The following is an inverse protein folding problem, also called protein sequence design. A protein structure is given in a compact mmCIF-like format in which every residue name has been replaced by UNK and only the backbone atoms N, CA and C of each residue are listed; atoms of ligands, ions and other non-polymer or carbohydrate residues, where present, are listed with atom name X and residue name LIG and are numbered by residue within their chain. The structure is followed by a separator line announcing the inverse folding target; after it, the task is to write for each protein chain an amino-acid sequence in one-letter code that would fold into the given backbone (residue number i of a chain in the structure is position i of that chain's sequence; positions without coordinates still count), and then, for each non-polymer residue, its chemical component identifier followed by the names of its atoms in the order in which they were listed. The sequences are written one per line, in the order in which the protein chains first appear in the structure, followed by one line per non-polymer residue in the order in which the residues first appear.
data_IF_340344949423
#
_entry.id   IF_340344949423
#
_cell.length_a   1.000
_cell.length_b   1.000
_cell.length_c   1.000
_cell.angle_alpha   90.00
_cell.angle_beta   90.00
_cell.angle_gamma   90.00
#
_symmetry.space_group_name_H-M   'P 1'
#
loop_
_entity.id
_entity.type
_entity.pdbx_description
1 polymer ?
#
# COMPACT_ATOMS: atom_id res chain seq x y z
N UNK A 1 -27.71 13.70 -30.94
CA UNK A 1 -26.08 13.03 -31.32
C UNK A 1 -25.56 13.93 -29.46
N UNK A 2 -26.40 14.20 -28.60
CA UNK A 2 -26.66 14.92 -27.55
C UNK A 2 -26.47 14.21 -26.04
N UNK A 3 -27.50 12.78 -26.06
CA UNK A 3 -27.55 12.13 -25.05
C UNK A 3 -26.25 11.43 -24.69
N UNK A 4 -25.26 11.27 -25.11
CA UNK A 4 -24.11 10.53 -24.49
C UNK A 4 -22.86 11.18 -24.05
N UNK A 5 -23.05 12.32 -24.09
CA UNK A 5 -22.17 13.26 -23.79
C UNK A 5 -22.47 13.66 -21.68
N UNK A 6 -24.19 13.84 -21.71
CA UNK A 6 -24.70 14.11 -20.61
C UNK A 6 -24.28 12.87 -19.28
N UNK A 7 -23.82 11.42 -20.06
CA UNK A 7 -23.88 10.29 -19.41
C UNK A 7 -21.91 10.26 -18.82
N UNK A 8 -21.07 11.38 -19.41
CA UNK A 8 -19.82 11.48 -19.03
C UNK A 8 -20.03 12.14 -17.73
N UNK A 9 -19.05 11.44 -17.12
CA UNK A 9 -18.98 12.05 -15.33
C UNK A 9 -18.01 13.20 -15.76
N UNK A 10 -18.26 14.33 -15.60
CA UNK A 10 -17.33 15.21 -16.03
C UNK A 10 -16.50 16.26 -14.90
N UNK A 11 -17.28 15.74 -13.45
CA UNK A 11 -16.52 16.33 -12.77
C UNK A 11 -14.82 16.09 -12.72
N UNK A 12 -13.92 16.90 -12.20
CA UNK A 12 -12.06 16.95 -11.97
C UNK A 12 -12.32 16.29 -11.03
N UNK A 13 -13.03 15.67 -9.47
CA UNK A 13 -12.60 15.48 -8.84
C UNK A 13 -13.39 14.49 -8.27
N UNK A 14 -12.67 13.30 -6.97
CA UNK A 14 -13.59 12.43 -6.79
C UNK A 14 -14.16 12.80 -5.16
N UNK A 15 -13.32 13.72 -4.35
CA UNK A 15 -13.76 13.32 -3.29
C UNK A 15 -12.44 14.58 -2.55
N UNK A 16 -12.90 14.87 -1.11
CA UNK A 16 -12.56 15.95 -0.62
C UNK A 16 -11.65 15.39 0.66
N UNK A 17 -10.25 16.27 1.19
CA UNK A 17 -9.50 15.37 2.19
C UNK A 17 -10.11 17.05 3.02
N UNK A 18 -10.03 16.64 4.39
CA UNK A 18 -9.51 18.11 4.99
C UNK A 18 -7.79 17.69 5.84
N UNK A 19 -6.95 18.99 5.46
CA UNK A 19 -5.14 18.58 5.59
C UNK A 19 -5.79 19.11 7.46
N UNK A 20 -4.33 19.16 7.91
CA UNK A 20 -4.31 19.35 9.30
C UNK A 20 -4.01 20.92 9.57
N UNK A 21 -4.03 21.24 8.75
CA UNK A 21 -4.27 23.18 8.88
C UNK A 21 -5.49 23.41 8.76
N UNK A 22 -6.44 22.33 8.34
CA UNK A 22 -7.94 22.92 8.65
C UNK A 22 -8.35 23.34 7.20
N UNK A 23 -7.60 23.20 6.01
CA UNK A 23 -7.60 23.46 4.23
C UNK A 23 -8.49 22.29 3.85
N UNK A 24 -9.26 22.27 2.80
CA UNK A 24 -9.60 21.35 2.13
C UNK A 24 -8.77 20.88 0.62
N UNK A 25 -8.19 19.96 0.66
CA UNK A 25 -7.65 19.17 -0.40
C UNK A 25 -8.65 18.77 -1.47
N UNK A 26 -8.62 19.05 -2.32
CA UNK A 26 -9.83 18.41 -3.68
C UNK A 26 -8.88 17.12 -4.51
N UNK A 27 -9.28 16.04 -4.49
CA UNK A 27 -8.66 14.66 -4.47
C UNK A 27 -9.17 14.83 -6.31
N UNK A 28 -8.03 14.90 -7.12
CA UNK A 28 -8.47 14.75 -8.44
C UNK A 28 -8.41 13.67 -9.05
N UNK A 29 -9.55 13.84 -10.12
CA UNK A 29 -9.64 12.10 -11.16
C UNK A 29 -8.10 11.87 -11.41
N UNK A 30 -8.20 10.28 -11.63
CA UNK A 30 -6.99 9.93 -12.52
C UNK A 30 -7.76 9.82 -13.80
N UNK A 31 -6.88 10.89 -14.12
CA UNK A 31 -6.86 11.49 -15.70
C UNK A 31 -6.32 10.13 -16.35
N UNK A 32 -6.42 10.37 -17.53
CA UNK A 32 -5.44 9.28 -18.71
C UNK A 32 -3.92 9.63 -18.75
N UNK A 33 -3.95 11.16 -18.80
CA UNK A 33 -2.21 11.13 -18.19
C UNK A 33 -1.51 10.83 -17.56
N UNK A 34 -2.18 10.88 -16.17
CA UNK A 34 -2.02 10.30 -14.78
C UNK A 34 -1.67 8.31 -14.78
N UNK A 35 -2.63 8.22 -15.66
CA UNK A 35 -2.39 6.67 -15.92
C UNK A 35 -1.14 6.60 -16.66
N UNK A 36 -0.97 7.67 -17.57
CA UNK A 36 0.24 7.06 -18.46
C UNK A 36 1.27 7.09 -17.62
N UNK A 37 1.57 8.39 -16.77
CA UNK A 37 2.44 9.02 -15.85
C UNK A 37 2.67 7.35 -14.76
N UNK A 38 1.25 6.97 -14.35
CA UNK A 38 1.94 5.60 -13.31
C UNK A 38 2.48 4.89 -13.86
N UNK A 39 1.79 3.91 -15.55
CA UNK A 39 2.28 3.00 -15.66
C UNK A 39 3.96 3.18 -16.64
N UNK A 40 4.14 4.12 -16.68
CA UNK A 40 5.31 4.95 -16.85
C UNK A 40 6.47 4.17 -15.94
N UNK A 41 6.22 5.09 -14.77
CA UNK A 41 6.85 4.89 -13.40
C UNK A 41 6.85 3.54 -13.31
N UNK A 42 5.60 2.21 -13.30
CA UNK A 42 5.58 1.21 -13.41
C UNK A 42 6.49 0.75 -14.13
N UNK A 43 7.19 1.06 -15.53
CA UNK A 43 7.41 -0.06 -16.63
C UNK A 43 9.21 0.71 -16.19
N UNK A 44 9.61 2.14 -15.58
CA UNK A 44 10.33 2.46 -16.10
C UNK A 44 11.64 2.01 -14.31
N UNK A 45 10.58 2.67 -13.28
CA UNK A 45 11.47 3.14 -12.42
C UNK A 45 10.86 1.31 -11.33
N UNK A 46 9.57 0.78 -11.86
CA UNK A 46 8.67 -0.26 -10.91
C UNK A 46 9.31 -1.70 -11.77
N UNK A 47 10.08 -1.53 -12.73
CA UNK A 47 11.08 -3.04 -13.60
C UNK A 47 11.87 -2.89 -12.34
N UNK A 48 12.89 -2.06 -12.18
CA UNK A 48 13.90 -1.69 -11.28
C UNK A 48 13.78 -2.21 -9.97
N UNK A 49 12.60 -1.69 -9.40
CA UNK A 49 12.27 -2.08 -7.96
C UNK A 49 11.69 -3.38 -7.81
N UNK A 50 10.60 -3.91 -8.81
CA UNK A 50 10.48 -5.63 -9.31
C UNK A 50 12.06 -6.30 -9.41
N UNK A 51 13.04 -6.23 -9.83
CA UNK A 51 13.96 -6.75 -10.00
C UNK A 51 14.96 -6.47 -8.36
N UNK A 52 14.91 -5.85 -7.92
CA UNK A 52 14.79 -5.86 -6.43
C UNK A 52 14.27 -6.70 -5.86
N UNK A 53 12.76 -6.33 -5.47
CA UNK A 53 11.81 -7.08 -4.58
C UNK A 53 12.21 -8.65 -5.55
N UNK A 54 12.13 -9.12 -6.40
CA UNK A 54 13.01 -10.33 -7.05
C UNK A 54 13.84 -11.05 -6.29
N UNK A 55 14.76 -10.62 -5.79
CA UNK A 55 15.54 -10.89 -5.09
C UNK A 55 14.98 -11.42 -3.29
N UNK A 56 14.33 -10.39 -2.64
CA UNK A 56 13.91 -10.98 -1.57
C UNK A 56 12.85 -11.64 -1.68
N UNK A 57 12.46 -11.64 -2.72
CA UNK A 57 11.05 -12.69 -2.84
C UNK A 57 11.32 -14.02 -3.13
N UNK A 58 12.86 -14.51 -3.45
CA UNK A 58 13.01 -15.63 -3.53
C UNK A 58 14.33 -16.32 -2.82
N UNK A 59 14.36 -15.27 -1.47
CA UNK A 59 15.09 -15.28 -0.01
C UNK A 59 14.13 -16.23 0.85
N UNK A 60 14.39 -17.68 0.64
CA UNK A 60 13.77 -18.46 1.78
C UNK A 60 13.91 -18.32 3.56
N UNK A 61 14.37 -17.52 3.69
CA UNK A 61 15.10 -16.95 4.91
C UNK A 61 13.80 -16.22 5.22
N UNK A 62 12.76 -15.62 4.73
CA UNK A 62 11.66 -14.42 4.52
C UNK A 62 10.69 -15.23 4.19
N UNK A 63 9.93 -15.08 5.44
CA UNK A 63 8.48 -15.54 5.63
C UNK A 63 7.23 -15.11 5.72
N UNK A 64 6.29 -15.40 4.57
CA UNK A 64 5.31 -14.28 5.27
C UNK A 64 5.23 -12.54 5.22
N UNK A 65 5.16 -12.29 6.55
CA UNK A 65 5.09 -10.68 6.28
C UNK A 65 6.52 -10.01 6.41
N UNK A 66 7.63 -10.43 7.16
CA UNK A 66 8.78 -10.07 7.15
C UNK A 66 9.11 -9.51 5.48
N UNK A 67 8.82 -10.96 4.52
CA UNK A 67 9.58 -11.02 2.78
C UNK A 67 8.65 -9.42 2.29
N UNK A 68 7.20 -8.75 3.12
CA UNK A 68 7.09 -7.95 2.46
C UNK A 68 7.40 -6.82 3.29
N UNK A 69 7.12 -6.46 4.40
CA UNK A 69 8.19 -5.42 5.14
C UNK A 69 9.92 -4.82 4.46
N UNK A 70 9.96 -6.21 4.45
CA UNK A 70 11.19 -5.62 3.67
C UNK A 70 11.34 -5.32 2.13
N UNK A 71 10.04 -5.83 1.24
CA UNK A 71 10.56 -5.10 -0.09
C UNK A 71 9.71 -3.59 0.35
N UNK A 72 8.84 -3.24 1.24
CA UNK A 72 8.46 -1.78 1.51
C UNK A 72 9.26 -1.01 1.88
N UNK A 73 10.22 -1.94 2.82
CA UNK A 73 11.54 -0.96 3.23
C UNK A 73 12.64 -0.44 2.37
N UNK A 74 12.46 -1.28 0.80
CA UNK A 74 13.44 -1.20 0.16
C UNK A 74 13.12 0.07 -0.96
N UNK A 75 11.31 0.25 -0.87
CA UNK A 75 11.01 1.54 -1.45
C UNK A 75 11.39 2.83 -0.80
N UNK A 76 12.26 3.25 -1.72
CA UNK A 76 13.31 5.17 -1.17
C UNK A 76 11.52 5.89 -1.29
N UNK A 77 12.33 6.25 -0.71
CA UNK A 77 11.01 7.99 -0.27
C UNK A 77 10.70 8.50 -1.40
N UNK A 78 11.47 9.27 -2.42
CA UNK A 78 11.07 9.51 -3.53
C UNK A 78 10.39 8.98 -4.28
N UNK A 79 10.87 7.42 -4.17
CA UNK A 79 9.40 6.80 -5.28
C UNK A 79 8.21 6.97 -4.20
N UNK A 80 7.97 6.77 -3.39
CA UNK A 80 6.49 6.79 -2.64
C UNK A 80 6.01 8.33 -2.85
N UNK A 81 7.16 9.36 -2.50
CA UNK A 81 6.44 11.31 -2.79
C UNK A 81 5.97 10.83 -4.64
N UNK A 82 6.86 10.49 -5.31
CA UNK A 82 6.31 10.70 -6.95
C UNK A 82 5.22 9.85 -7.18
N UNK A 83 4.85 8.79 -6.22
CA UNK A 83 3.32 8.34 -6.80
C UNK A 83 2.35 9.28 -6.26
N UNK A 84 2.43 9.60 -4.92
CA UNK A 84 1.82 10.70 -4.46
C UNK A 84 1.39 12.02 -5.38
N UNK A 85 2.58 12.38 -6.12
CA UNK A 85 2.70 13.49 -6.99
C UNK A 85 1.43 13.62 -7.79
N UNK A 86 2.05 12.63 -8.49
CA UNK A 86 1.03 12.14 -9.87
C UNK A 86 -0.30 11.83 -9.38
N UNK A 87 -0.79 11.43 -7.93
CA UNK A 87 -2.15 11.14 -7.95
C UNK A 87 -2.57 11.98 -7.79
N UNK A 88 -1.75 13.18 -7.24
CA UNK A 88 -2.65 14.26 -6.54
C UNK A 88 -2.62 15.70 -7.77
N UNK A 89 -1.56 15.39 -8.20
CA UNK A 89 -1.23 16.55 -9.30
C UNK A 89 -0.47 17.65 -9.35
N UNK A 90 0.56 17.27 -8.25
CA UNK A 90 1.13 18.31 -7.36
C UNK A 90 2.64 17.95 -7.96
N UNK A 91 3.45 19.39 -7.02
CA UNK A 91 4.92 18.47 -7.25
C UNK A 91 5.51 17.61 -5.91
N UNK A 92 6.73 16.98 -6.67
CA UNK A 92 7.35 16.01 -5.29
C UNK A 92 7.59 17.14 -4.00
N UNK A 93 8.10 18.32 -4.03
CA UNK A 93 8.30 19.22 -2.79
C UNK A 93 6.74 19.60 -2.12
N UNK A 94 5.56 19.43 -2.97
CA UNK A 94 4.25 19.73 -2.04
C UNK A 94 3.96 18.22 -1.70
N UNK A 95 3.92 17.39 -2.46
CA UNK A 95 3.61 16.11 -1.83
C UNK A 95 4.72 15.56 -0.75
N UNK A 96 5.75 15.96 -0.36
CA UNK A 96 6.18 16.03 1.02
C UNK A 96 6.09 16.81 2.11
N UNK A 97 5.29 17.73 1.79
CA UNK A 97 4.38 18.04 2.82
C UNK A 97 3.39 17.57 3.52
N UNK A 98 2.80 16.71 3.06
CA UNK A 98 1.82 15.91 3.46
C UNK A 98 1.81 15.28 4.71
N UNK A 99 1.74 15.19 5.85
CA UNK A 99 1.41 14.50 7.18
C UNK A 99 0.96 12.68 7.21
N UNK A 100 1.15 12.29 7.78
CA UNK A 100 0.97 10.61 7.53
C UNK A 100 -0.59 10.46 7.29
N UNK A 101 -1.04 11.31 8.47
CA UNK A 101 -2.85 10.90 8.27
C UNK A 101 -3.29 11.89 7.12
N UNK A 102 -3.05 12.49 6.21
CA UNK A 102 -3.86 13.35 5.55
C UNK A 102 -3.00 12.35 4.57
N UNK A 103 -1.83 11.61 3.96
CA UNK A 103 -1.47 10.48 3.51
C UNK A 103 -2.68 9.54 3.12
N UNK A 104 -3.40 8.96 4.65
CA UNK A 104 -3.38 7.47 4.59
C UNK A 104 -5.16 8.19 4.63
N UNK A 105 -5.90 9.06 4.46
CA UNK A 105 -6.86 9.84 4.41
C UNK A 105 -7.57 9.86 2.53
N UNK A 106 -6.55 10.43 2.32
CA UNK A 106 -6.11 10.65 0.65
C UNK A 106 -6.09 9.39 0.19
N UNK A 107 -5.28 7.79 0.62
CA UNK A 107 -5.19 6.69 0.01
C UNK A 107 -7.05 6.25 0.11
N UNK A 108 -7.14 6.26 1.50
CA UNK A 108 -8.63 5.55 1.80
C UNK A 108 -9.31 6.22 1.00
N UNK A 109 -10.10 7.59 0.90
CA UNK A 109 -10.58 8.00 -0.43
C UNK A 109 -10.51 8.16 -1.95
N UNK A 110 -9.30 7.51 -1.73
CA UNK A 110 -8.96 6.96 -3.37
C UNK A 110 -9.61 5.30 -3.62
N UNK A 111 -9.40 4.69 -2.43
CA UNK A 111 -9.83 3.51 -2.40
C UNK A 111 -11.16 3.28 -2.56
N UNK A 112 -12.36 4.24 -1.81
CA UNK A 112 -13.60 4.50 -1.83
C UNK A 112 -14.31 4.96 -3.08
N UNK A 113 -13.72 5.45 -3.65
CA UNK A 113 -14.24 6.27 -4.68
C UNK A 113 -13.86 5.58 -5.94
N UNK A 114 -13.06 4.78 -6.08
CA UNK A 114 -12.26 4.03 -7.46
C UNK A 114 -12.31 2.55 -6.90
N UNK A 115 -12.92 2.12 -8.54
CA UNK A 115 -12.43 0.14 -8.37
C UNK A 115 -11.12 -0.32 -8.35
N UNK A 116 -10.53 -0.43 -7.29
CA UNK A 116 -8.75 -0.52 -7.53
C UNK A 116 -8.64 -1.85 -8.54
N UNK A 117 -9.28 -2.47 -7.95
CA UNK A 117 -9.60 -4.31 -8.66
C UNK A 117 -9.52 -3.90 -10.54
N UNK A 118 -10.64 -3.46 -10.95
CA UNK A 118 -10.48 -2.84 -12.15
C UNK A 118 -9.28 -2.21 -12.59
N UNK A 119 -8.94 -1.40 -12.50
CA UNK A 119 -7.96 -0.54 -12.66
C UNK A 119 -6.36 -1.09 -12.62
N UNK A 120 -6.29 -1.55 -11.60
CA UNK A 120 -5.13 -2.62 -11.40
C UNK A 120 -4.71 -3.45 -12.68
N UNK A 121 -6.15 -4.03 -12.96
CA UNK A 121 -6.23 -4.90 -14.55
C UNK A 121 -5.83 -4.30 -15.11
N UNK A 122 -6.46 -3.14 -15.71
CA UNK A 122 -6.25 -2.22 -16.87
C UNK A 122 -4.79 -1.72 -17.08
N UNK A 123 -4.01 -1.31 -15.67
CA UNK A 123 -2.56 -1.05 -15.72
C UNK A 123 -2.17 -2.17 -15.69
N UNK A 124 -2.30 -3.53 -15.43
CA UNK A 124 -1.35 -4.77 -15.85
C UNK A 124 -1.34 -4.85 -17.38
N UNK A 125 -2.86 -5.03 -18.58
CA UNK A 125 -3.06 -4.72 -19.84
C UNK A 125 -2.32 -3.69 -20.16
N UNK A 126 -1.89 -2.59 -20.29
CA UNK A 126 -1.06 -1.62 -20.60
C UNK A 126 0.38 -1.77 -20.19
N UNK A 127 0.81 -2.21 -19.66
CA UNK A 127 2.68 -2.79 -19.46
C UNK A 127 2.56 -3.63 -19.62
N UNK A 128 1.89 -4.56 -20.32
CA UNK A 128 1.90 -5.84 -21.31
C UNK A 128 1.87 -5.23 -22.23
N UNK A 129 1.06 -4.37 -23.07
CA UNK A 129 0.97 -3.96 -24.12
C UNK A 129 2.20 -3.07 -24.77
N UNK A 130 2.89 -2.51 -23.60
CA UNK A 130 3.52 -1.39 -23.78
C UNK A 130 5.23 -2.15 -23.53
N UNK A 131 5.36 -2.65 -22.51
CA UNK A 131 6.47 -3.35 -22.30
C UNK A 131 6.83 -4.72 -22.04
N UNK A 132 6.00 -5.89 -22.40
CA UNK A 132 5.72 -6.80 -22.92
C UNK A 132 6.11 -7.40 -21.66
N UNK A 133 5.86 -7.26 -20.76
CA UNK A 133 6.14 -7.97 -18.99
C UNK A 133 4.46 -8.48 -18.66
N UNK A 134 4.84 -9.21 -17.81
CA UNK A 134 3.85 -9.65 -16.93
C UNK A 134 3.71 -9.52 -15.88
N UNK A 135 2.95 -8.62 -15.24
CA UNK A 135 3.03 -8.69 -14.07
C UNK A 135 1.49 -9.79 -13.16
N UNK A 136 2.04 -9.85 -11.86
CA UNK A 136 0.89 -10.46 -11.06
C UNK A 136 -0.77 -10.40 -11.55
N UNK A 137 -1.74 -10.93 -11.12
CA UNK A 137 -2.87 -10.68 -10.87
C UNK A 137 -2.80 -9.71 -9.48
N UNK A 138 -4.49 -9.32 -9.60
CA UNK A 138 -4.29 -8.97 -7.88
C UNK A 138 -4.87 -9.95 -7.38
N UNK A 139 -5.54 -11.06 -7.36
CA UNK A 139 -5.90 -12.15 -5.92
C UNK A 139 -4.29 -12.92 -6.09
N UNK A 140 -3.69 -13.53 -7.02
CA UNK A 140 -2.10 -14.01 -6.51
C UNK A 140 -1.21 -12.87 -5.93
N UNK A 141 -1.26 -11.50 -6.04
CA UNK A 141 -0.70 -10.74 -5.15
C UNK A 141 -1.59 -11.04 -3.38
N UNK A 142 -2.85 -10.22 -3.53
CA UNK A 142 -3.33 -10.73 -1.84
C UNK A 142 -3.45 -12.24 -1.58
N UNK A 143 -3.58 -13.17 -1.91
CA UNK A 143 -3.18 -14.29 -1.85
C UNK A 143 -1.44 -14.51 -1.04
N UNK A 144 -0.67 -13.81 -1.95
CA UNK A 144 0.63 -14.03 -1.44
C UNK A 144 0.90 -13.27 0.27
N UNK A 145 -0.01 -11.63 -0.55
CA UNK A 145 0.16 -10.78 0.98
C UNK A 145 -0.84 -11.71 2.30
N UNK A 146 -1.79 -12.16 2.11
CA UNK A 146 -2.68 -13.10 3.19
C UNK A 146 -2.27 -14.29 3.14
N UNK A 147 -1.61 -15.29 3.17
CA UNK A 147 -1.79 -16.36 2.85
C UNK A 147 -2.91 -17.22 3.78
N UNK A 148 -3.22 -18.05 3.05
CA UNK A 148 -4.58 -18.45 3.89
C UNK A 148 -3.84 -19.31 5.00
N UNK A 149 -3.50 -18.85 5.89
CA UNK A 149 -3.39 -19.76 7.16
C UNK A 149 -4.38 -21.29 7.07
N UNK A 150 -4.28 -22.11 6.71
CA UNK A 150 -4.86 -23.39 7.38
C UNK A 150 -5.28 -23.17 8.91
N UNK A 151 -5.71 -22.47 9.65
CA UNK A 151 -5.86 -22.57 10.87
C UNK A 151 -6.38 -23.97 11.43
N UNK A 152 -5.28 -24.77 11.15
CA UNK A 152 -5.52 -26.37 12.53
C UNK A 152 -5.71 -25.54 13.57
N UNK A 153 -7.22 -26.14 13.92
CA UNK A 153 -8.31 -26.02 14.52
C UNK A 153 -7.81 -25.75 16.05
N UNK A 154 -8.19 -24.35 16.20
CA UNK A 154 -7.56 -23.74 17.76
C UNK A 154 -9.02 -24.15 18.44
N UNK A 155 -9.02 -24.86 19.20
CA UNK A 155 -10.00 -25.27 20.08
C UNK A 155 -10.53 -23.88 20.63
N UNK A 156 -11.95 -23.45 20.31
CA UNK A 156 -12.62 -22.62 20.57
C UNK A 156 -12.90 -22.80 21.84
N UNK A 157 -12.18 -22.12 22.78
CA UNK A 157 -12.43 -22.23 24.18
C UNK A 157 -11.28 -21.73 25.35
N UNK A 158 -10.75 -20.84 24.96
CA UNK A 158 -10.30 -19.86 25.84
C UNK A 158 -10.31 -18.51 25.59
N UNK A 159 -11.38 -17.59 26.62
CA UNK A 159 -11.80 -16.41 26.35
C UNK A 159 -9.99 -15.78 26.97
N UNK A 160 -9.77 -14.89 25.77
CA UNK A 160 -8.68 -13.79 26.32
C UNK A 160 -8.99 -13.09 27.29
N UNK A 161 -8.60 -13.37 28.86
CA UNK A 161 -9.01 -12.53 29.87
C UNK A 161 -7.41 -11.32 30.11
N UNK A 162 -7.66 -10.52 30.51
CA UNK A 162 -6.44 -9.55 30.73
C UNK A 162 -5.75 -10.13 31.76
N UNK A 163 -6.22 -11.17 32.56
CA UNK A 163 -5.05 -12.00 33.22
C UNK A 163 -3.82 -12.42 32.53
N UNK A 164 -3.91 -12.63 31.05
CA UNK A 164 -2.89 -13.34 30.53
C UNK A 164 -2.21 -12.51 29.86
N UNK A 165 -2.66 -10.98 29.91
CA UNK A 165 -1.32 -9.99 29.68
C UNK A 165 -0.65 -9.50 31.28
N UNK A 166 -1.40 -9.72 32.21
CA UNK A 166 -0.43 -9.37 33.21
C UNK A 166 0.33 -10.30 33.93
N UNK A 167 0.47 -11.76 33.51
CA UNK A 167 1.23 -12.66 33.51
C UNK A 167 2.38 -12.61 32.96
N UNK A 168 2.56 -12.07 32.00
CA UNK A 168 3.25 -12.34 30.45
C UNK A 168 4.27 -11.02 31.17
N UNK A 169 3.68 -9.44 31.64
CA UNK A 169 4.63 -8.64 31.89
C UNK A 169 5.03 -9.14 33.30
N UNK A 170 4.61 -9.53 34.10
CA UNK A 170 5.62 -9.82 35.69
C UNK A 170 6.39 -10.76 35.23
N UNK A 171 5.94 -11.92 33.99
CA UNK A 171 7.79 -12.70 34.02
C UNK A 171 8.87 -11.88 33.29
N UNK A 172 8.40 -11.04 32.16
CA UNK A 172 9.25 -10.17 31.56
C UNK A 172 9.91 -9.33 32.63
N UNK A 173 9.46 -8.62 34.04
CA UNK A 173 9.90 -8.19 34.77
C UNK A 173 11.28 -9.15 35.32
N UNK A 174 11.08 -10.56 35.77
CA UNK A 174 11.49 -10.93 36.62
C UNK A 174 12.88 -11.23 36.09
N UNK A 175 13.32 -11.43 34.63
CA UNK A 175 13.93 -11.95 33.72
C UNK A 175 15.17 -11.03 33.58
N UNK A 176 14.96 -9.29 33.66
CA UNK A 176 15.41 -8.38 33.52
C UNK A 176 16.68 -7.77 34.56
N UNK A 177 15.74 -8.52 36.28
CA UNK A 177 16.66 -8.11 37.97
C UNK A 177 17.61 -9.36 37.70
N UNK A 178 17.45 -10.70 36.92
CA UNK A 178 18.56 -11.64 37.39
C UNK A 178 20.20 -11.30 36.28
N UNK A 179 19.90 -10.53 34.81
CA UNK A 179 21.07 -10.98 34.56
C UNK A 179 21.93 -9.30 34.72
N UNK A 180 21.67 -8.52 36.06
CA UNK A 180 22.19 -7.50 36.68
C UNK A 180 23.28 -8.20 37.91
N UNK A 181 23.71 -9.04 37.91
CA UNK A 181 24.73 -9.71 39.07
C UNK A 181 25.99 -10.22 38.85
N UNK A 182 25.67 -10.41 37.72
CA UNK A 182 27.53 -11.30 37.03
C UNK A 182 27.48 -10.37 35.77
N UNK A 183 28.74 -9.08 36.69
CA UNK A 183 29.70 -8.25 36.02
C UNK A 183 30.41 -8.06 37.30
#
# INVERSE_FOLDING_TARGET
MENILNSIDTDKHIGVVTLSNGKYLKLPKLSNFKIIRIVKFIGIDGIRMYDQAREILLDDTLVGFERYAHILESLKEEQLIRILSILLDVSDEEALQLDLNETLDILIEYADKTNLGKTFTQVRQLVKKLFKKELPDFKTLLDQWFPKVEMEDIPVGESFSEQTMQTNLAKSSIALANNSSTL
#
